data_IF_867949847539
#
_entry.id   IF_867949847539
#
_cell.length_a   1.000
_cell.length_b   1.000
_cell.length_c   1.000
_cell.angle_alpha   90.00
_cell.angle_beta   90.00
_cell.angle_gamma   90.00
#
_symmetry.space_group_name_H-M   'P 1'
#
loop_
_entity.id
_entity.type
_entity.pdbx_description
1 polymer ?
#
# COMPACT_ATOMS: atom_id res chain seq x y z
N UNK A 1 -12.78 23.06 -11.78
CA UNK A 1 -13.17 21.72 -11.27
C UNK A 1 -11.71 21.90 -10.61
N UNK A 2 -10.92 21.96 -9.60
CA UNK A 2 -9.89 22.05 -8.65
C UNK A 2 -9.84 20.87 -7.87
N UNK A 3 -8.94 19.85 -8.12
CA UNK A 3 -8.56 18.54 -7.55
C UNK A 3 -8.09 19.12 -6.26
N UNK A 4 -8.28 19.61 -5.33
CA UNK A 4 -8.10 20.46 -4.31
C UNK A 4 -6.92 19.28 -3.18
N UNK A 5 -6.02 19.16 -3.56
CA UNK A 5 -4.98 18.68 -3.03
C UNK A 5 -4.40 20.42 -1.68
N UNK A 6 -5.56 20.50 -0.92
CA UNK A 6 -6.00 21.33 -0.11
C UNK A 6 -4.76 20.91 0.70
N UNK A 7 -3.72 21.78 1.76
CA UNK A 7 -3.15 22.01 2.97
C UNK A 7 -3.99 21.26 4.38
N UNK A 8 -5.37 21.27 3.92
CA UNK A 8 -6.66 20.69 5.12
C UNK A 8 -6.59 19.28 4.65
N UNK A 9 -6.25 18.45 3.81
CA UNK A 9 -6.44 17.22 3.66
C UNK A 9 -5.24 16.34 3.55
N UNK A 10 -5.17 15.85 5.00
CA UNK A 10 -4.31 15.55 5.52
C UNK A 10 -4.69 14.19 5.89
N UNK A 11 -4.51 12.81 4.89
CA UNK A 11 -4.69 11.56 4.58
C UNK A 11 -3.69 11.25 5.95
N UNK A 12 -4.48 11.20 7.03
CA UNK A 12 -4.06 10.07 7.94
C UNK A 12 -4.17 8.78 7.92
N UNK A 13 -3.44 8.00 8.13
CA UNK A 13 -2.95 6.56 7.94
C UNK A 13 -3.29 6.43 9.81
N UNK A 14 -4.44 5.53 9.47
CA UNK A 14 -4.76 5.27 10.96
C UNK A 14 -3.14 3.61 11.04
N UNK A 15 -2.43 3.69 11.57
CA UNK A 15 -2.06 1.87 11.71
C UNK A 15 -2.97 1.38 12.47
N UNK A 16 -3.13 -0.10 11.80
CA UNK A 16 -3.90 -0.96 12.80
C UNK A 16 -3.27 -1.41 14.08
N UNK A 17 -4.21 -1.48 15.31
CA UNK A 17 -3.45 -1.97 16.28
C UNK A 17 -3.20 -3.57 16.24
N UNK A 18 -3.57 -4.12 15.40
CA UNK A 18 -3.21 -5.73 14.96
C UNK A 18 -2.35 -5.61 13.64
N UNK A 19 -1.15 -6.62 13.69
CA UNK A 19 -0.19 -6.85 12.86
C UNK A 19 -1.10 -8.18 12.00
N UNK A 20 -1.17 -8.16 10.99
CA UNK A 20 -1.27 -8.77 10.17
C UNK A 20 -0.50 -10.62 9.95
N UNK A 21 -0.67 -11.76 9.43
CA UNK A 21 -0.04 -12.64 9.74
C UNK A 21 0.25 -13.39 8.55
N UNK A 22 1.43 -13.37 7.78
CA UNK A 22 1.72 -13.97 6.59
C UNK A 22 2.74 -14.98 6.67
N UNK A 23 2.22 -16.41 6.30
CA UNK A 23 3.34 -17.68 5.96
C UNK A 23 4.58 -17.48 4.52
N UNK A 24 5.61 -17.05 4.81
CA UNK A 24 6.66 -16.54 4.08
C UNK A 24 6.69 -18.14 3.40
N UNK A 25 6.85 -19.13 4.37
CA UNK A 25 6.86 -20.53 3.98
C UNK A 25 5.89 -21.07 5.19
N UNK A 26 5.96 -22.39 4.51
CA UNK A 26 5.22 -23.78 5.31
C UNK A 26 5.20 -23.14 6.36
N UNK A 27 6.55 -23.07 7.02
CA UNK A 27 6.70 -23.00 8.74
C UNK A 27 7.26 -21.70 9.31
N UNK A 28 7.07 -21.05 8.08
CA UNK A 28 7.59 -19.31 9.13
C UNK A 28 6.93 -18.22 8.94
N UNK A 29 5.98 -17.83 9.92
CA UNK A 29 4.41 -16.76 9.89
C UNK A 29 5.16 -15.65 10.32
N UNK A 30 5.29 -14.29 9.34
CA UNK A 30 5.68 -13.48 9.41
C UNK A 30 4.82 -12.01 10.00
N UNK A 31 4.71 -11.30 11.17
CA UNK A 31 3.93 -10.31 10.96
C UNK A 31 3.95 -9.04 10.59
N UNK A 32 3.37 -8.48 9.94
CA UNK A 32 3.31 -7.11 9.34
C UNK A 32 2.51 -6.40 9.65
N UNK A 33 2.94 -5.31 9.87
CA UNK A 33 2.05 -3.81 10.11
C UNK A 33 1.45 -3.09 8.71
N UNK A 34 -0.02 -2.81 8.79
CA UNK A 34 -0.81 -2.64 7.51
C UNK A 34 -1.16 -0.91 8.19
N UNK A 35 -1.54 -0.02 8.01
CA UNK A 35 -2.12 1.07 7.76
C UNK A 35 -2.87 1.47 6.97
N UNK A 36 -4.44 1.74 7.66
CA UNK A 36 -5.73 1.47 6.74
C UNK A 36 -6.36 3.20 6.64
N UNK A 37 -6.80 3.49 5.75
CA UNK A 37 -7.78 5.01 5.22
C UNK A 37 -8.65 4.39 4.68
N UNK A 38 -9.29 5.15 5.86
CA UNK A 38 -11.48 4.91 5.26
C UNK A 38 -11.71 6.35 4.91
N UNK A 39 -11.81 6.99 3.72
CA UNK A 39 -12.33 8.32 3.63
C UNK A 39 -13.51 8.06 4.24
N UNK A 40 -14.28 9.15 4.32
CA UNK A 40 -16.26 9.63 3.67
C UNK A 40 -16.34 8.63 3.09
N UNK A 41 -17.84 8.62 2.87
CA UNK A 41 -18.70 7.35 2.25
C UNK A 41 -18.84 7.05 0.89
N UNK A 42 -18.08 8.14 -0.20
CA UNK A 42 -17.42 8.33 -1.55
C UNK A 42 -16.25 7.91 -1.66
N UNK A 43 -15.44 7.46 -0.33
CA UNK A 43 -13.53 7.71 -0.79
C UNK A 43 -13.27 6.21 -1.01
N UNK A 44 -12.25 6.36 -1.92
CA UNK A 44 -11.08 5.21 -1.87
C UNK A 44 -10.62 4.57 -0.79
N UNK A 45 -10.62 3.27 -0.71
CA UNK A 45 -9.93 2.03 0.62
C UNK A 45 -8.46 2.26 0.06
N UNK A 46 -7.62 2.80 0.78
CA UNK A 46 -6.29 2.65 0.47
C UNK A 46 -5.44 1.75 1.65
N UNK A 47 -4.84 1.20 1.45
CA UNK A 47 -3.69 0.40 2.67
C UNK A 47 -2.37 1.00 1.75
N UNK A 48 -1.34 0.95 2.82
CA UNK A 48 -0.17 1.36 3.19
C UNK A 48 0.39 0.02 4.02
N UNK A 49 1.71 -0.71 3.60
CA UNK A 49 1.90 -2.03 4.09
C UNK A 49 3.38 -2.04 4.03
N UNK A 50 4.00 -2.07 5.38
CA UNK A 50 5.64 -1.95 5.12
C UNK A 50 5.69 -3.67 4.86
N UNK A 51 6.97 -3.71 3.69
CA UNK A 51 7.76 -4.75 3.41
C UNK A 51 7.97 -5.27 4.46
N UNK A 52 8.47 -5.40 5.08
CA UNK A 52 9.28 -5.74 6.57
C UNK A 52 8.01 -6.36 7.74
N UNK A 53 8.23 -7.58 8.15
CA UNK A 53 7.88 -7.96 9.34
C UNK A 53 8.63 -8.20 10.22
N UNK A 54 8.51 -9.44 11.17
CA UNK A 54 8.96 -9.92 12.35
C UNK A 54 10.30 -10.69 11.79
N UNK A 55 9.71 -11.81 10.54
CA UNK A 55 10.83 -12.94 10.38
C UNK A 55 10.73 -12.91 8.83
N UNK A 56 10.76 -11.51 8.06
CA UNK A 56 11.19 -11.48 6.88
C UNK A 56 10.14 -10.27 5.67
N UNK A 57 10.51 -10.69 4.61
CA UNK A 57 9.97 -9.26 3.23
C UNK A 57 8.96 -10.27 2.73
N UNK A 58 7.64 -9.21 2.42
CA UNK A 58 6.29 -9.41 1.74
C UNK A 58 7.01 -10.07 0.67
N UNK A 59 7.84 -9.23 -0.06
CA UNK A 59 8.64 -9.17 -1.16
C UNK A 59 10.07 -9.20 -1.57
N UNK A 60 10.76 -9.94 -2.12
CA UNK A 60 11.96 -9.84 -2.08
C UNK A 60 12.62 -9.62 -3.92
N UNK A 61 11.87 -9.43 -4.44
CA UNK A 61 12.44 -9.55 -5.51
C UNK A 61 13.10 -8.14 -5.90
N UNK A 62 13.74 -7.48 -6.85
CA UNK A 62 14.20 -6.12 -7.53
C UNK A 62 13.69 -5.12 -8.74
N UNK A 63 14.00 -4.38 -8.06
CA UNK A 63 13.54 -3.24 -7.32
C UNK A 63 13.01 -4.00 -6.03
N UNK A 64 13.43 -3.85 -4.68
CA UNK A 64 12.76 -4.59 -3.30
C UNK A 64 11.84 -2.88 -2.56
N UNK A 65 10.64 -3.08 -2.54
CA UNK A 65 10.13 -1.99 -2.17
C UNK A 65 10.07 -2.25 -0.45
N UNK A 66 10.02 -0.47 0.08
CA UNK A 66 10.08 -0.73 1.13
C UNK A 66 8.55 -0.36 1.89
N UNK A 67 7.64 -0.35 0.76
CA UNK A 67 6.06 -0.26 1.04
C UNK A 67 5.23 -0.15 -0.21
N UNK A 68 4.44 -0.71 0.35
CA UNK A 68 3.30 -1.20 -0.69
C UNK A 68 2.15 -0.29 -0.57
N UNK A 69 1.48 0.83 -1.43
CA UNK A 69 0.42 1.29 -1.51
C UNK A 69 -0.97 0.77 -2.71
N UNK A 70 -1.49 0.31 -1.89
CA UNK A 70 -2.73 -0.27 -2.44
C UNK A 70 -4.14 0.75 -2.51
N UNK A 71 -4.55 0.63 -3.52
CA UNK A 71 -5.62 1.55 -3.82
C UNK A 71 -7.32 0.93 -4.52
N UNK A 72 -7.96 0.94 -3.63
CA UNK A 72 -9.31 0.54 -4.42
C UNK A 72 -10.08 1.26 -5.14
N UNK A 73 -10.74 0.77 -6.27
CA UNK A 73 -11.34 1.94 -7.08
C UNK A 73 -10.31 2.86 -7.63
N UNK A 74 -9.03 2.67 -7.96
CA UNK A 74 -8.30 3.90 -8.24
C UNK A 74 -8.69 4.84 -9.73
N UNK A 75 -8.97 3.89 -10.57
CA UNK A 75 -10.01 5.03 -11.72
C UNK A 75 -10.97 6.07 -11.18
N UNK A 76 -11.59 6.00 -10.45
CA UNK A 76 -12.00 7.15 -9.69
C UNK A 76 -11.59 8.27 -9.06
N UNK A 77 -9.94 7.63 -9.01
CA UNK A 77 -9.56 9.39 -8.15
C UNK A 77 -8.07 9.35 -9.32
N UNK A 78 -8.49 9.64 -10.64
CA UNK A 78 -7.76 9.70 -11.42
C UNK A 78 -6.56 8.96 -11.74
N UNK A 79 -6.59 7.72 -11.64
CA UNK A 79 -6.39 6.55 -12.29
C UNK A 79 -4.82 6.68 -11.00
N UNK A 80 -3.90 4.93 -11.41
CA UNK A 80 -2.71 4.95 -11.01
C UNK A 80 -1.43 6.08 -11.23
N UNK A 81 -1.74 6.75 -12.40
CA UNK A 81 -0.78 7.19 -12.98
C UNK A 81 -0.64 8.36 -12.58
N UNK A 82 -2.08 9.29 -12.51
CA UNK A 82 -1.94 10.48 -11.13
C UNK A 82 -1.22 10.09 -10.12
N UNK A 83 -1.75 9.61 -9.05
CA UNK A 83 -0.97 8.89 -7.95
C UNK A 83 0.64 8.61 -7.83
N UNK A 84 1.32 7.74 -8.86
CA UNK A 84 2.66 7.83 -9.29
C UNK A 84 3.46 9.16 -9.69
N UNK A 85 2.96 9.98 -10.28
CA UNK A 85 3.15 11.14 -10.64
C UNK A 85 2.99 12.41 -8.95
N UNK A 86 1.90 12.36 -8.23
CA UNK A 86 2.16 12.90 -7.22
C UNK A 86 3.30 12.39 -6.02
N UNK A 87 3.39 10.72 -5.84
CA UNK A 87 4.44 10.52 -5.50
C UNK A 87 5.69 10.51 -5.87
N UNK A 88 6.03 11.42 -6.95
CA UNK A 88 7.14 11.43 -7.67
C UNK A 88 7.86 13.09 -6.56
N UNK A 89 6.92 13.28 -6.72
CA UNK A 89 7.28 15.42 -6.31
C UNK A 89 7.41 14.74 -4.69
N UNK A 90 7.17 14.05 -3.63
CA UNK A 90 7.57 13.95 -2.15
C UNK A 90 9.11 13.67 -2.42
N UNK A 91 9.95 14.47 -1.81
CA UNK A 91 11.34 14.63 -1.60
C UNK A 91 11.70 13.27 -1.01
N UNK A 92 11.23 13.15 0.00
CA UNK A 92 12.22 11.47 0.85
C UNK A 92 11.27 10.09 0.46
N UNK A 93 10.47 10.01 -1.16
CA UNK A 93 10.49 9.28 -1.62
C UNK A 93 11.28 8.81 -2.95
N UNK A 94 12.25 8.22 -2.81
CA UNK A 94 13.64 7.61 -3.54
C UNK A 94 12.98 7.16 -5.09
N UNK A 95 11.92 6.49 -4.69
CA UNK A 95 11.04 5.77 -6.03
C UNK A 95 9.68 5.41 -5.94
N UNK A 96 9.02 5.35 -6.70
CA UNK A 96 7.56 5.54 -7.08
C UNK A 96 7.45 4.30 -8.29
N UNK A 97 6.92 3.18 -8.28
CA UNK A 97 6.45 2.34 -9.75
C UNK A 97 5.32 1.78 -9.68
N UNK A 98 4.90 1.21 -10.57
CA UNK A 98 3.41 0.81 -10.83
C UNK A 98 3.73 -0.80 -10.47
N UNK A 99 3.58 -1.89 -9.87
CA UNK A 99 4.12 -3.14 -9.89
C UNK A 99 3.45 -3.59 -10.62
N UNK A 100 4.50 -4.43 -11.46
CA UNK A 100 4.00 -5.09 -12.60
C UNK A 100 3.11 -6.46 -12.39
N UNK A 101 2.17 -6.11 -13.86
CA UNK A 101 0.74 -7.63 -13.78
C UNK A 101 1.22 -8.71 -13.59
N UNK A 102 2.23 -9.00 -14.49
CA UNK A 102 2.94 -10.67 -14.35
C UNK A 102 3.15 -11.03 -13.13
N UNK A 103 3.47 -10.53 -11.87
CA UNK A 103 4.39 -10.41 -10.76
C UNK A 103 2.85 -10.56 -9.38
N UNK A 104 1.64 -9.76 -9.87
CA UNK A 104 0.38 -10.09 -8.90
C UNK A 104 0.51 -10.98 -8.37
N UNK A 105 0.80 -12.35 -8.98
CA UNK A 105 0.28 -13.74 -8.52
C UNK A 105 1.17 -14.12 -7.34
N UNK A 106 2.52 -13.43 -7.12
CA UNK A 106 3.60 -13.52 -5.90
C UNK A 106 3.13 -13.17 -4.68
N UNK A 107 1.71 -11.46 -5.02
CA UNK A 107 1.44 -11.19 -3.70
C UNK A 107 0.37 -11.74 -3.08
N UNK A 108 0.72 -13.15 -2.43
CA UNK A 108 -0.21 -14.06 -1.78
C UNK A 108 -0.72 -13.35 -0.39
N UNK A 109 0.17 -12.24 0.02
CA UNK A 109 -0.42 -11.64 1.57
C UNK A 109 -1.25 -10.48 1.15
N UNK A 110 -2.19 -10.15 0.00
CA UNK A 110 -3.06 -9.52 0.03
C UNK A 110 -4.50 -10.04 0.82
N UNK A 111 -4.44 -11.27 0.59
CA UNK A 111 -5.96 -12.03 1.15
C UNK A 111 -5.70 -11.67 2.70
N UNK A 112 -4.63 -11.60 3.25
CA UNK A 112 -4.36 -11.15 4.99
C UNK A 112 -4.60 -10.22 5.30
N UNK A 113 -5.11 -9.27 4.21
CA UNK A 113 -4.94 -7.66 4.85
C UNK A 113 -6.04 -7.92 5.27
N UNK A 114 -6.69 -6.65 6.86
CA UNK A 114 -8.12 -6.28 6.82
C UNK A 114 -8.82 -5.68 6.02
N UNK A 115 -9.76 -5.34 6.02
CA UNK A 115 -11.21 -5.09 4.94
C UNK A 115 -10.83 -5.21 4.05
N UNK A 116 -10.13 -5.95 3.18
CA UNK A 116 -10.64 -6.32 1.74
C UNK A 116 -11.14 -7.11 0.89
#
# INVERSE_FOLDING_TARGET
>A
MAWCLDDTFSSKFQRQDDTFSVFLSKIIESKHVEYYFKGSESVCEIWLVENKGSDGLLYSGKPTPDYWLLLRAADELGGTEEWLNGLKTIQSIQMSYIFPIEKHVKLTWLRALSHL
#
